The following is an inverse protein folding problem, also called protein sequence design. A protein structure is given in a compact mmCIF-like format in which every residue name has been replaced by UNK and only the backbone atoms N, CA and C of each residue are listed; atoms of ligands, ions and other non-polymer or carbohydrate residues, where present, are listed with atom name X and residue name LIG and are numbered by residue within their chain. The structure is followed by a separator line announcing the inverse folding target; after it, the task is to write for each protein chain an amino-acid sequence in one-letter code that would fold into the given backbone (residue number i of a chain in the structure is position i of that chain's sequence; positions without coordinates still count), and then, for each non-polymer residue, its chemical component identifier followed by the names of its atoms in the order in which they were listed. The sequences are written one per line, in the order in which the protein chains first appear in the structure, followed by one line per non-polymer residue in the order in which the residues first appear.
data_IF_287264907734
#
_entry.id   IF_287264907734
#
_cell.length_a   1.000
_cell.length_b   1.000
_cell.length_c   1.000
_cell.angle_alpha   90.00
_cell.angle_beta   90.00
_cell.angle_gamma   90.00
#
_symmetry.space_group_name_H-M   'P 1'
#
loop_
_entity.id
_entity.type
_entity.pdbx_description
1 polymer ?
#
# COMPACT_ATOMS: atom_id res chain seq x y z
N UNK A 1 9.83 4.03 29.55
CA UNK A 1 9.70 2.84 29.03
C UNK A 1 10.63 2.46 27.63
N UNK A 2 11.69 2.07 27.66
CA UNK A 2 12.55 1.72 26.18
C UNK A 2 11.91 0.56 25.63
N UNK A 3 11.24 1.11 24.09
CA UNK A 3 10.85 0.26 23.31
C UNK A 3 11.97 0.08 22.53
N UNK A 4 12.54 -1.49 22.38
CA UNK A 4 13.67 -1.92 21.76
C UNK A 4 13.40 -1.98 20.56
N UNK A 5 14.29 -1.22 19.62
CA UNK A 5 14.09 -1.20 18.24
C UNK A 5 14.31 -2.70 17.73
N UNK A 6 12.97 -3.59 17.77
CA UNK A 6 13.42 -4.81 16.77
C UNK A 6 13.81 -4.39 15.07
N UNK A 7 15.00 -4.79 14.86
CA UNK A 7 15.42 -4.46 13.74
C UNK A 7 15.04 -5.05 12.53
N UNK A 8 14.01 -4.37 11.53
CA UNK A 8 13.33 -4.84 10.26
C UNK A 8 14.30 -5.75 10.02
N UNK A 9 15.37 -5.98 9.62
CA UNK A 9 16.69 -6.83 8.58
C UNK A 9 15.81 -8.07 9.89
N UNK A 10 15.88 -8.40 10.75
CA UNK A 10 15.32 -9.67 11.90
C UNK A 10 13.96 -10.38 11.40
N UNK A 11 13.40 -9.68 10.93
CA UNK A 11 11.95 -10.42 10.01
C UNK A 11 12.10 -10.71 8.55
N UNK A 12 12.91 -10.01 8.05
CA UNK A 12 13.06 -10.06 6.45
C UNK A 12 13.92 -11.54 6.77
N UNK A 13 14.90 -11.88 7.62
CA UNK A 13 15.68 -12.94 7.46
C UNK A 13 15.20 -14.34 7.97
N UNK A 14 14.25 -14.17 8.77
CA UNK A 14 12.93 -15.13 8.86
C UNK A 14 12.61 -15.59 8.27
N UNK A 15 12.02 -15.04 7.16
CA UNK A 15 11.23 -15.21 6.12
C UNK A 15 11.87 -15.97 4.84
N UNK A 16 13.33 -15.82 4.85
CA UNK A 16 13.99 -16.39 2.99
C UNK A 16 14.98 -17.61 4.05
N UNK A 17 14.81 -17.61 5.52
CA UNK A 17 15.46 -19.18 5.69
C UNK A 17 14.51 -20.18 5.82
N UNK A 18 13.28 -20.11 5.57
CA UNK A 18 11.98 -21.46 5.56
C UNK A 18 11.46 -22.19 3.97
N UNK A 19 12.03 -21.00 2.94
CA UNK A 19 11.90 -21.54 2.01
C UNK A 19 12.51 -22.26 1.09
N UNK A 20 13.17 -23.52 1.92
CA UNK A 20 13.72 -25.09 1.71
C UNK A 20 13.31 -25.91 2.16
N UNK A 21 12.43 -27.02 1.55
CA UNK A 21 11.97 -28.22 1.52
C UNK A 21 10.73 -28.73 2.65
N UNK A 22 10.01 -28.65 1.99
CA UNK A 22 8.66 -29.79 2.23
C UNK A 22 8.06 -29.78 0.88
N UNK A 23 7.73 -30.84 0.31
CA UNK A 23 6.90 -30.86 -1.08
C UNK A 23 5.23 -30.48 -0.56
N UNK A 24 5.26 -29.62 -1.64
CA UNK A 24 3.86 -29.73 -1.82
C UNK A 24 2.91 -28.05 -1.88
N UNK A 25 3.60 -26.91 -1.45
CA UNK A 25 3.52 -25.83 -1.61
C UNK A 25 4.34 -24.96 -2.39
N UNK A 26 3.76 -24.34 -3.49
CA UNK A 26 4.86 -23.55 -4.41
C UNK A 26 4.11 -22.24 -4.21
N UNK A 27 5.28 -21.85 -3.33
CA UNK A 27 5.30 -20.32 -2.77
C UNK A 27 6.21 -19.88 -3.69
N UNK A 28 5.82 -18.56 -4.53
CA UNK A 28 7.10 -17.72 -5.10
C UNK A 28 7.06 -16.82 -3.97
N UNK A 29 8.18 -16.10 -4.19
CA UNK A 29 9.02 -14.99 -3.40
C UNK A 29 8.87 -13.79 -4.67
N UNK A 30 8.67 -12.90 -4.38
CA UNK A 30 8.77 -11.34 -4.82
C UNK A 30 9.19 -9.88 -4.48
N UNK A 31 9.47 -8.98 -5.58
CA UNK A 31 9.45 -7.89 -5.03
C UNK A 31 9.14 -7.02 -6.39
N UNK A 32 8.85 -5.85 -6.16
CA UNK A 32 7.80 -5.38 -7.48
C UNK A 32 7.84 -4.00 -7.01
N UNK A 33 7.83 -2.83 -8.02
CA UNK A 33 7.37 -1.31 -8.37
C UNK A 33 5.54 -1.83 -8.70
N UNK A 34 5.68 -0.11 -8.18
CA UNK A 34 4.48 0.11 -8.64
C UNK A 34 4.24 1.31 -8.74
N UNK A 35 3.55 2.00 -10.25
CA UNK A 35 2.93 3.46 -10.13
C UNK A 35 1.09 3.62 -10.48
N UNK A 36 0.75 5.03 -9.81
CA UNK A 36 -0.68 4.90 -10.01
C UNK A 36 -0.79 6.40 -10.48
N UNK A 37 -2.34 6.43 -10.51
CA UNK A 37 -2.75 7.97 -10.61
C UNK A 37 -4.45 7.54 -9.82
N UNK A 38 -4.74 8.68 -9.25
CA UNK A 38 -6.29 8.63 -8.76
C UNK A 38 -7.09 10.18 -8.00
N UNK A 39 -7.47 10.10 -7.41
CA UNK A 39 -8.26 10.99 -6.76
C UNK A 39 -8.34 10.70 -5.27
N UNK A 40 -7.82 11.89 -4.28
CA UNK A 40 -8.00 12.12 -2.81
C UNK A 40 -9.27 13.21 -2.74
N UNK A 41 -9.58 12.49 -1.52
CA UNK A 41 -11.24 13.16 -1.24
C UNK A 41 -11.06 13.29 0.37
N UNK A 42 -10.42 14.29 0.98
CA UNK A 42 -10.89 14.78 2.21
C UNK A 42 -12.08 15.26 3.26
N UNK A 43 -12.75 14.52 3.93
CA UNK A 43 -14.12 14.67 4.52
C UNK A 43 -13.64 15.71 5.67
N UNK A 44 -14.01 16.92 5.31
CA UNK A 44 -14.03 17.93 6.49
C UNK A 44 -15.66 18.34 6.37
N UNK A 45 -15.76 18.74 7.97
CA UNK A 45 -17.47 19.11 8.44
C UNK A 45 -18.37 19.98 7.18
N UNK A 46 -17.10 20.61 6.75
CA UNK A 46 -18.23 21.49 5.62
C UNK A 46 -17.76 21.73 4.37
N UNK A 47 -16.46 21.03 4.26
CA UNK A 47 -15.75 21.25 2.67
C UNK A 47 -15.58 19.77 2.14
N UNK A 48 -15.73 19.49 0.95
CA UNK A 48 -15.01 18.34 0.13
C UNK A 48 -14.45 18.61 -0.47
N UNK A 49 -13.37 18.45 -0.80
CA UNK A 49 -12.33 19.21 -1.84
C UNK A 49 -11.67 17.76 -2.53
N UNK A 50 -11.65 17.61 -3.64
CA UNK A 50 -11.31 15.92 -4.07
C UNK A 50 -10.05 16.92 -5.01
N UNK A 51 -8.45 16.46 -5.05
CA UNK A 51 -7.26 16.32 -5.84
C UNK A 51 -7.04 15.45 -6.25
N UNK A 52 -6.39 15.58 -7.61
CA UNK A 52 -5.56 14.47 -8.24
C UNK A 52 -4.38 14.19 -7.31
N UNK A 53 -4.07 12.79 -7.13
CA UNK A 53 -2.76 12.09 -6.90
C UNK A 53 -2.12 11.45 -7.97
N UNK A 54 -0.94 11.19 -7.84
CA UNK A 54 0.02 10.13 -8.01
C UNK A 54 0.67 9.39 -6.81
N UNK A 55 0.84 8.10 -7.10
CA UNK A 55 1.36 7.14 -6.81
C UNK A 55 2.61 6.58 -7.54
N UNK A 56 3.62 6.63 -6.47
CA UNK A 56 4.97 5.63 -6.45
C UNK A 56 5.42 5.03 -5.56
N UNK A 57 5.21 3.20 -5.80
CA UNK A 57 5.83 2.14 -4.09
C UNK A 57 6.49 0.92 -4.83
N UNK A 58 6.78 0.44 -3.41
CA UNK A 58 7.69 -0.71 -4.17
C UNK A 58 6.63 -1.94 -2.77
N UNK A 59 7.04 -2.61 -3.63
CA UNK A 59 6.27 -3.82 -2.81
C UNK A 59 7.28 -5.09 -3.05
N UNK A 60 6.78 -6.28 -2.05
CA UNK A 60 7.32 -7.73 -1.47
C UNK A 60 6.78 -8.33 -1.24
N UNK A 61 6.61 -9.35 -1.59
CA UNK A 61 5.89 -10.39 -0.94
C UNK A 61 5.83 -12.05 -1.17
N UNK A 62 4.85 -12.70 -0.84
CA UNK A 62 4.63 -14.33 -1.10
C UNK A 62 3.77 -14.61 -1.99
N UNK A 63 3.95 -15.44 -2.88
CA UNK A 63 2.96 -15.72 -4.03
C UNK A 63 2.11 -17.36 -4.06
N UNK A 64 1.39 -17.69 -3.00
CA UNK A 64 0.96 -19.12 -3.30
C UNK A 64 -0.23 -18.83 -4.30
N UNK A 65 -0.71 -20.40 -5.09
CA UNK A 65 -1.84 -20.23 -5.83
C UNK A 65 -3.08 -19.92 -5.07
N UNK A 66 -3.75 -19.53 -4.06
CA UNK A 66 -4.67 -18.82 -3.77
C UNK A 66 -4.30 -17.61 -3.13
N UNK A 67 -3.77 -17.71 -2.39
CA UNK A 67 -3.80 -16.13 -1.41
C UNK A 67 -2.25 -15.32 -1.45
N UNK A 68 -2.04 -14.28 -1.55
CA UNK A 68 -1.15 -13.01 -1.65
C UNK A 68 -0.72 -12.91 -0.18
N UNK A 69 0.56 -12.70 0.16
CA UNK A 69 0.54 -11.42 1.36
C UNK A 69 1.78 -11.11 0.70
N UNK A 70 1.00 -9.52 0.96
CA UNK A 70 2.58 -8.68 0.30
C UNK A 70 2.67 -7.38 0.95
N UNK A 71 3.64 -6.99 1.80
CA UNK A 71 4.27 -5.69 1.58
C UNK A 71 4.06 -4.39 1.00
N UNK A 72 3.46 -3.35 1.31
CA UNK A 72 4.05 -2.41 0.57
C UNK A 72 4.40 -0.70 1.37
N UNK A 73 5.29 -0.27 0.36
CA UNK A 73 5.67 1.03 1.18
C UNK A 73 5.16 2.68 -0.31
N UNK A 74 4.13 2.91 0.07
CA UNK A 74 3.94 3.87 -0.76
C UNK A 74 3.97 5.51 -0.60
N UNK A 75 4.62 6.05 -1.61
CA UNK A 75 4.78 7.23 -1.33
C UNK A 75 3.81 8.18 -2.75
N UNK A 76 2.26 8.77 -1.87
CA UNK A 76 1.37 9.37 -2.68
C UNK A 76 1.85 10.95 -2.60
N UNK A 77 1.53 11.14 -3.85
CA UNK A 77 1.72 12.72 -4.09
C UNK A 77 0.44 13.41 -4.57
N UNK A 78 -0.06 14.68 -4.08
CA UNK A 78 -0.83 15.20 -4.71
C UNK A 78 -0.43 16.74 -4.30
N UNK A 79 -1.38 17.89 -4.89
CA UNK A 79 -0.91 19.40 -5.28
C UNK A 79 -0.07 19.75 -4.35
N UNK A 80 -0.62 19.43 -3.03
CA UNK A 80 -0.26 20.13 -2.02
C UNK A 80 0.25 19.19 -0.57
N UNK A 81 0.38 18.32 -0.71
CA UNK A 81 0.44 17.04 0.08
C UNK A 81 1.08 15.51 -0.43
N UNK A 82 2.29 15.58 0.45
CA UNK A 82 2.70 14.25 0.34
C UNK A 82 2.82 13.17 1.57
N UNK A 83 1.92 11.86 1.05
CA UNK A 83 2.48 11.00 2.27
C UNK A 83 2.63 9.55 1.79
N UNK A 84 3.23 9.46 2.95
CA UNK A 84 3.71 7.91 2.49
C UNK A 84 2.81 7.01 3.56
N UNK A 85 2.61 5.60 3.12
CA UNK A 85 1.99 4.83 3.67
C UNK A 85 2.60 3.51 3.63
N UNK A 86 2.65 2.10 4.98
CA UNK A 86 3.27 1.38 4.78
C UNK A 86 1.95 0.00 5.04
N UNK A 87 2.22 -1.09 4.35
CA UNK A 87 0.67 -1.86 4.27
C UNK A 87 1.39 -3.18 4.48
N UNK A 88 0.39 -3.71 5.10
CA UNK A 88 0.17 -5.34 5.14
C UNK A 88 -0.77 -5.56 4.56
N UNK A 89 -0.77 -6.50 3.02
CA UNK A 89 -2.04 -6.91 2.37
C UNK A 89 -1.80 -8.12 2.42
N UNK A 90 -3.28 -8.81 2.63
CA UNK A 90 -3.82 -10.20 1.87
C UNK A 90 -4.54 -10.46 0.78
N UNK A 91 -4.29 -11.41 -0.54
CA UNK A 91 -5.00 -10.80 -1.51
C UNK A 91 -5.22 -12.40 -1.92
N UNK A 92 -6.66 -12.47 -2.23
CA UNK A 92 -7.44 -14.13 -2.62
C UNK A 92 -7.34 -13.98 -4.17
N UNK A 93 -6.74 -15.07 -4.77
CA UNK A 93 -6.51 -14.99 -6.31
C UNK A 93 -7.46 -16.21 -6.65
N UNK A 94 -8.02 -15.96 -7.87
CA UNK A 94 -9.00 -16.87 -9.07
C UNK A 94 -7.57 -17.79 -9.70
N UNK A 95 -7.27 -18.32 -9.57
CA UNK A 95 -6.38 -19.40 -10.58
C UNK A 95 -6.71 -19.39 -11.88
N UNK A 96 -5.88 -19.07 -12.76
CA UNK A 96 -6.09 -19.02 -13.78
C UNK A 96 -4.92 -18.99 -14.95
N UNK A 97 -4.85 -19.34 -16.16
CA UNK A 97 -3.84 -19.75 -16.95
C UNK A 97 -2.85 -18.67 -17.10
N UNK A 98 -3.39 -17.32 -17.95
CA UNK A 98 -2.80 -15.83 -18.44
C UNK A 98 -3.47 -14.99 -17.32
N UNK A 99 -4.58 -14.35 -17.17
CA UNK A 99 -5.16 -13.59 -16.03
C UNK A 99 -5.71 -13.91 -15.04
N UNK A 100 -4.91 -13.62 -14.04
CA UNK A 100 -5.63 -14.17 -12.91
C UNK A 100 -6.64 -12.85 -11.68
N UNK A 101 -7.67 -13.09 -11.99
CA UNK A 101 -8.60 -11.89 -11.09
C UNK A 101 -7.68 -12.28 -9.75
N UNK A 102 -7.89 -10.99 -8.65
CA UNK A 102 -7.64 -11.12 -7.05
C UNK A 102 -8.89 -9.98 -6.62
N UNK A 103 -8.66 -9.83 -5.15
CA UNK A 103 -9.23 -9.00 -4.17
C UNK A 103 -8.89 -9.71 -2.92
N UNK A 104 -8.61 -8.33 -2.32
CA UNK A 104 -7.76 -8.37 -1.40
C UNK A 104 -7.92 -6.95 0.07
N UNK A 105 -7.63 -7.42 1.21
CA UNK A 105 -7.59 -5.95 2.13
C UNK A 105 -6.20 -6.12 2.63
N UNK A 106 -5.86 -4.63 3.29
CA UNK A 106 -4.82 -4.51 3.99
C UNK A 106 -4.58 -3.33 5.09
N UNK A 107 -3.91 -3.51 5.89
CA UNK A 107 -4.02 -2.40 7.18
C UNK A 107 -2.57 -2.50 7.50
N UNK A 108 -2.23 -0.86 7.31
CA UNK A 108 -0.95 -0.09 8.03
C UNK A 108 -1.08 1.03 8.54
N UNK A 109 -0.17 1.90 8.14
CA UNK A 109 0.48 3.35 8.85
C UNK A 109 0.82 3.65 7.92
N UNK A 110 -0.88 5.08 7.73
CA UNK A 110 0.19 6.22 7.31
C UNK A 110 1.10 7.67 8.01
N UNK A 111 2.50 7.97 7.32
CA UNK A 111 3.13 8.09 8.19
C UNK A 111 3.62 9.75 7.30
N UNK A 112 3.98 10.83 8.24
CA UNK A 112 4.47 12.01 7.64
C UNK A 112 4.39 12.24 5.89
N UNK A 113 3.40 13.20 5.78
CA UNK A 113 4.10 14.48 4.62
C UNK A 113 4.32 16.01 5.48
N UNK A 114 4.89 16.25 4.51
CA UNK A 114 5.18 18.48 4.84
C UNK A 114 4.59 18.29 3.79
N UNK A 115 2.99 19.20 4.49
CA UNK A 115 1.99 20.42 3.93
C UNK A 115 3.62 21.30 3.99
N UNK A 116 3.46 22.29 2.72
CA UNK A 116 4.19 23.65 2.52
C UNK A 116 3.13 24.28 2.74
N UNK A 117 2.57 25.00 3.56
CA UNK A 117 1.38 25.96 3.63
C UNK A 117 2.40 27.59 2.93
N UNK A 118 1.94 27.93 1.80
CA UNK A 118 2.15 29.14 1.58
C UNK A 118 1.73 30.36 3.00
N UNK A 119 1.37 30.13 4.30
CA UNK A 119 0.89 30.85 5.25
C UNK A 119 1.04 30.53 6.30
N UNK A 120 2.40 30.05 6.86
CA UNK A 120 3.83 29.55 7.50
C UNK A 120 2.73 28.90 8.83
N UNK A 121 2.01 27.75 8.73
CA UNK A 121 1.44 26.73 9.60
C UNK A 121 2.43 25.86 9.22
N UNK A 122 2.93 25.17 10.32
CA UNK A 122 3.49 23.84 9.83
C UNK A 122 2.52 22.63 10.29
N UNK A 123 2.08 22.00 9.76
CA UNK A 123 0.95 20.81 10.69
C UNK A 123 1.96 19.63 10.86
N UNK A 124 1.87 19.09 11.75
CA UNK A 124 2.72 17.73 11.82
C UNK A 124 1.94 16.69 11.63
N UNK A 125 2.37 15.91 10.56
CA UNK A 125 1.07 14.91 10.79
C UNK A 125 1.63 13.90 11.63
N UNK A 126 0.90 13.45 12.75
CA UNK A 126 1.04 12.09 13.30
C UNK A 126 0.93 10.93 12.44
N UNK A 127 1.34 9.76 12.70
CA UNK A 127 1.12 8.46 12.37
C UNK A 127 -0.24 7.63 12.40
N UNK A 128 -1.33 7.65 11.43
CA UNK A 128 -2.71 7.30 11.48
C UNK A 128 -2.32 5.69 10.89
N UNK A 129 -3.09 5.04 11.70
CA UNK A 129 -3.87 3.96 10.96
C UNK A 129 -4.34 4.01 9.63
N UNK A 130 -4.00 3.17 8.44
CA UNK A 130 -4.43 2.74 7.31
C UNK A 130 -5.39 1.62 7.07
N UNK A 131 -6.25 1.55 6.42
CA UNK A 131 -7.03 0.57 5.42
C UNK A 131 -7.19 0.56 4.33
N UNK A 132 -6.91 -0.12 3.58
CA UNK A 132 -7.01 -0.53 2.29
C UNK A 132 -7.76 -1.61 1.81
N UNK A 133 -8.96 -1.88 0.60
CA UNK A 133 -9.67 -2.48 -0.32
C UNK A 133 -8.81 -2.66 -1.76
N UNK A 134 -8.74 -3.60 -2.57
CA UNK A 134 -8.29 -3.75 -3.53
C UNK A 134 -8.83 -4.88 -4.58
N UNK A 135 -8.59 -4.60 -6.14
CA UNK A 135 -9.64 -5.20 -7.04
C UNK A 135 -8.61 -5.58 -8.03
N UNK A 136 -8.12 -6.58 -8.67
CA UNK A 136 -6.97 -6.25 -9.48
C UNK A 136 -7.24 -7.80 -10.44
N UNK A 137 -6.34 -7.69 -11.42
CA UNK A 137 -6.03 -8.82 -12.31
C UNK A 137 -4.05 -8.75 -12.29
N UNK A 138 -3.28 -10.12 -12.23
CA UNK A 138 -2.10 -10.51 -12.94
C UNK A 138 -2.01 -11.03 -13.95
N UNK A 139 -1.46 -10.25 -14.95
CA UNK A 139 -1.52 -11.03 -15.87
C UNK A 139 0.40 -11.46 -15.86
N UNK A 140 -0.02 -12.81 -16.27
CA UNK A 140 1.40 -14.15 -16.15
C UNK A 140 1.85 -14.58 -17.53
N UNK A 141 3.37 -13.42 -18.09
CA UNK A 141 3.44 -13.81 -19.10
C UNK A 141 4.60 -15.38 -19.14
N UNK A 142 3.83 -15.93 -19.81
CA UNK A 142 4.72 -18.07 -19.85
C UNK A 142 5.91 -17.07 -19.99
N UNK A 143 7.01 -18.50 -19.16
CA UNK A 143 8.50 -18.51 -19.49
C UNK A 143 8.75 -17.32 -19.23
N UNK A 144 8.67 -16.13 -18.28
CA UNK A 144 9.04 -14.91 -18.09
C UNK A 144 9.07 -15.14 -16.53
N UNK A 145 10.14 -14.42 -15.51
CA UNK A 145 10.51 -14.42 -14.08
C UNK A 145 9.18 -13.17 -13.45
N UNK A 146 8.59 -12.35 -14.80
CA UNK A 146 7.92 -10.74 -14.55
C UNK A 146 6.49 -10.88 -14.66
N UNK A 147 5.46 -10.70 -13.68
CA UNK A 147 4.01 -10.24 -13.93
C UNK A 147 4.17 -9.05 -13.67
N UNK A 148 2.93 -8.57 -14.76
CA UNK A 148 2.05 -7.34 -14.40
C UNK A 148 0.64 -7.47 -13.55
N UNK A 149 0.67 -6.54 -12.87
CA UNK A 149 -1.10 -6.53 -12.29
C UNK A 149 -1.17 -4.90 -12.64
N UNK A 150 -2.36 -5.20 -12.69
CA UNK A 150 -3.59 -3.88 -12.57
C UNK A 150 -4.57 -4.07 -11.79
N UNK A 151 -4.70 -3.03 -11.23
CA UNK A 151 -5.42 -3.08 -9.39
C UNK A 151 -5.99 -1.68 -9.80
N UNK A 152 -7.33 -2.00 -8.70
CA UNK A 152 -7.95 -0.26 -8.45
C UNK A 152 -7.51 -0.47 -6.95
N UNK A 153 -7.74 0.19 -6.38
CA UNK A 153 -7.44 0.57 -4.69
C UNK A 153 -8.60 1.81 -3.95
N UNK A 154 -9.15 1.18 -2.93
CA UNK A 154 -9.34 2.16 -2.08
C UNK A 154 -8.73 2.32 -0.82
N UNK A 155 -8.01 3.18 -0.30
CA UNK A 155 -7.46 3.57 0.63
C UNK A 155 -8.29 4.61 1.67
N UNK A 156 -8.13 4.21 2.89
CA UNK A 156 -8.64 5.00 4.16
C UNK A 156 -7.79 5.41 5.61
N UNK A 157 -7.94 6.38 5.61
CA UNK A 157 -7.10 6.65 6.97
C UNK A 157 -8.08 7.29 7.99
N UNK A 158 -8.56 7.27 8.92
CA UNK A 158 -8.98 7.89 9.81
C UNK A 158 -8.50 8.86 10.58
N UNK A 159 -8.65 9.75 11.23
CA UNK A 159 -8.38 10.49 12.09
C UNK A 159 -6.98 10.92 11.27
N UNK A 160 -6.89 11.59 10.40
CA UNK A 160 -5.49 11.61 9.61
C UNK A 160 -4.48 12.99 10.08
N UNK A 161 -5.51 14.12 10.42
CA UNK A 161 -5.13 15.26 10.99
C UNK A 161 -5.38 15.51 12.52
N UNK A 162 -4.62 15.95 13.30
CA UNK A 162 -4.61 16.97 14.55
C UNK A 162 -5.46 18.32 14.30
N UNK A 163 -5.68 18.93 13.83
CA UNK A 163 -6.14 20.33 14.50
C UNK A 163 -5.94 21.09 15.56
N UNK A 164 -5.26 21.20 15.95
CA UNK A 164 -5.30 21.51 17.70
C UNK A 164 -6.13 22.97 17.78
N UNK A 165 -6.59 23.47 17.07
CA UNK A 165 -7.11 24.97 17.73
C UNK A 165 -8.65 24.57 17.20
N UNK A 166 -9.39 23.67 16.32
CA UNK A 166 -10.64 22.82 15.99
C UNK A 166 -11.52 21.98 16.38
N UNK A 167 -10.57 20.60 17.02
CA UNK A 167 -10.56 19.41 17.56
C UNK A 167 -11.51 18.50 16.22
N UNK A 168 -11.54 19.10 15.21
CA UNK A 168 -12.14 18.48 13.88
C UNK A 168 -10.39 17.10 13.36
N UNK A 169 -10.97 16.11 13.45
CA UNK A 169 -10.01 14.83 12.47
C UNK A 169 -10.80 14.68 11.36
N UNK A 170 -10.43 15.09 10.12
CA UNK A 170 -10.75 14.75 8.53
C UNK A 170 -10.52 13.57 8.79
N UNK A 171 -10.89 12.52 7.79
CA UNK A 171 -10.87 11.50 7.40
C UNK A 171 -10.79 11.73 6.07
N UNK A 172 -9.50 10.57 5.71
CA UNK A 172 -9.00 10.47 3.79
C UNK A 172 -9.96 9.49 3.51
N UNK A 173 -9.79 9.94 2.63
CA UNK A 173 -9.89 8.31 1.68
C UNK A 173 -9.87 8.91 0.36
N UNK A 174 -8.63 7.50 -0.56
CA UNK A 174 -8.27 7.69 -1.63
C UNK A 174 -8.38 6.60 -2.54
N UNK A 175 -8.63 7.12 -3.92
CA UNK A 175 -9.13 5.31 -4.67
C UNK A 175 -8.21 6.03 -5.66
N UNK A 176 -7.38 4.96 -6.31
CA UNK A 176 -6.16 5.04 -7.68
C UNK A 176 -6.54 3.66 -8.48
N UNK A 177 -5.79 4.02 -9.82
CA UNK A 177 -6.00 2.57 -10.04
C UNK A 177 -4.33 2.64 -10.54
N UNK A 178 -3.96 1.61 -10.08
CA UNK A 178 -2.18 1.32 -10.91
C UNK A 178 -1.79 0.36 -11.00
N UNK A 179 -0.43 0.65 -11.69
CA UNK A 179 0.19 -0.69 -12.25
C UNK A 179 1.22 -1.47 -11.29
N UNK A 180 1.26 -2.44 -11.78
CA UNK A 180 2.47 -3.13 -10.74
C UNK A 180 3.17 -4.10 -11.63
N UNK A 181 5.13 -3.90 -11.59
CA UNK A 181 5.64 -4.86 -12.17
C UNK A 181 6.16 -6.01 -10.67
N UNK A 182 6.13 -6.92 -10.75
CA UNK A 182 6.64 -7.77 -9.86
C UNK A 182 7.83 -8.66 -10.88
N UNK A 183 9.10 -9.02 -10.03
CA UNK A 183 9.57 -9.83 -10.45
C UNK A 183 10.16 -11.23 -9.07
N UNK A 184 9.43 -12.64 -10.14
CA UNK A 184 9.11 -13.26 -9.49
C UNK A 184 10.39 -14.58 -9.26
N UNK A 185 11.10 -15.16 -8.01
CA UNK A 185 12.10 -15.86 -7.57
C UNK A 185 11.63 -17.34 -7.49
#
# INVERSE_FOLDING_TARGET
MKIKSISLISVLTLLAGSASANAGVIADLYVGGMVGAGGQTLFAKDDNSTDSSMLFGANLGIDIPLLRVEAEYNYLKSSDLHTNTGMLNAMFKVPSTLIQPYFGAGVGLAFSGKHNPSAGVEYKIDSATAYQAMLGATIDILALPIKFDIEGRALYVPNMYKIETTHATPDMLEYDVRLKVRFVF
#
